data_IF_116977706827
#
_entry.id   IF_116977706827
#
_cell.length_a   1.000
_cell.length_b   1.000
_cell.length_c   1.000
_cell.angle_alpha   90.00
_cell.angle_beta   90.00
_cell.angle_gamma   90.00
#
_symmetry.space_group_name_H-M   'P 1'
#
loop_
_entity.id
_entity.type
_entity.pdbx_description
1 polymer ?
#
# COMPACT_ATOMS: atom_id res chain seq x y z
N UNK A 1 9.03 16.02 24.72
CA UNK A 1 9.41 15.70 23.63
C UNK A 1 7.82 14.65 23.60
N UNK A 2 7.31 13.65 24.39
CA UNK A 2 6.21 13.07 24.48
C UNK A 2 5.13 14.14 24.76
N UNK A 3 4.85 14.84 25.10
CA UNK A 3 3.40 15.76 24.77
C UNK A 3 3.68 16.29 23.55
N UNK A 4 4.72 16.80 23.11
CA UNK A 4 4.86 17.86 22.02
C UNK A 4 3.71 16.31 20.69
N UNK A 5 4.26 15.76 20.86
CA UNK A 5 4.13 14.15 19.62
C UNK A 5 2.38 13.79 20.05
N UNK A 6 2.00 13.82 21.18
CA UNK A 6 0.36 13.37 21.82
C UNK A 6 -0.47 14.57 21.27
N UNK A 7 0.01 16.02 21.20
CA UNK A 7 -0.44 17.07 20.71
C UNK A 7 -1.09 16.78 19.23
N UNK A 8 0.34 16.68 18.38
CA UNK A 8 0.37 16.83 17.21
C UNK A 8 -0.59 15.36 16.51
N UNK A 9 -0.39 14.43 17.04
CA UNK A 9 -1.32 13.10 17.13
C UNK A 9 -3.13 13.55 17.06
N UNK A 10 -2.65 14.25 18.29
CA UNK A 10 -4.33 14.38 18.82
C UNK A 10 -5.22 15.48 17.62
N UNK A 11 -4.19 16.32 17.13
CA UNK A 11 -4.91 17.42 15.59
C UNK A 11 -5.05 16.68 14.67
N UNK A 12 -4.24 15.47 14.18
CA UNK A 12 -4.39 14.75 12.97
C UNK A 12 -5.74 13.79 13.39
N UNK A 13 -5.77 13.35 14.45
CA UNK A 13 -6.93 12.38 14.59
C UNK A 13 -8.15 13.13 14.59
N UNK A 14 -8.18 14.73 15.10
CA UNK A 14 -9.58 15.47 14.94
C UNK A 14 -9.73 15.88 13.06
N UNK A 15 -8.56 16.18 12.15
CA UNK A 15 -8.68 16.14 10.60
C UNK A 15 -9.51 15.13 10.64
N UNK A 16 -8.88 13.80 10.96
CA UNK A 16 -9.78 12.68 10.00
C UNK A 16 -10.78 12.65 10.62
N UNK A 17 -11.43 12.80 12.16
CA UNK A 17 -13.10 12.66 11.72
C UNK A 17 -13.66 14.02 11.43
N UNK A 18 -13.40 14.98 11.09
CA UNK A 18 -14.03 16.65 10.55
C UNK A 18 -14.33 15.77 9.27
N UNK A 19 -13.16 15.41 8.56
CA UNK A 19 -13.23 14.53 6.71
C UNK A 19 -14.86 13.19 7.02
N UNK A 20 -14.63 12.87 8.06
CA UNK A 20 -15.53 11.76 8.14
C UNK A 20 -17.26 12.19 8.32
N UNK A 21 -17.14 13.52 8.92
CA UNK A 21 -18.17 14.25 9.11
C UNK A 21 -18.86 15.00 8.15
N UNK A 22 -17.57 16.00 7.55
CA UNK A 22 -17.90 16.49 5.77
C UNK A 22 -18.37 15.25 4.77
N UNK A 23 -18.80 13.98 5.32
CA UNK A 23 -18.89 13.01 4.10
C UNK A 23 -20.21 12.26 4.42
N UNK A 24 -20.46 12.34 5.76
CA UNK A 24 -21.79 12.04 6.20
C UNK A 24 -22.90 13.04 6.43
N UNK A 25 -22.47 14.57 6.60
CA UNK A 25 -23.33 15.85 6.73
C UNK A 25 -23.50 16.41 5.37
N UNK A 26 -22.89 15.65 4.07
CA UNK A 26 -22.56 16.32 2.75
C UNK A 26 -22.53 17.76 3.07
N UNK A 27 -20.90 18.18 3.55
CA UNK A 27 -20.55 19.68 3.92
C UNK A 27 -19.49 19.87 2.88
N UNK A 28 -19.81 21.01 2.13
CA UNK A 28 -19.09 21.88 1.29
C UNK A 28 -17.51 21.63 1.62
N UNK A 29 -16.73 21.93 0.57
CA UNK A 29 -15.23 21.80 0.31
C UNK A 29 -14.64 23.13 1.43
N UNK A 30 -15.44 24.36 1.27
CA UNK A 30 -14.53 25.28 1.80
C UNK A 30 -14.69 25.07 3.08
N UNK A 31 -16.11 24.81 3.71
CA UNK A 31 -16.25 24.82 5.22
C UNK A 31 -15.07 24.09 5.72
N UNK A 32 -14.76 22.41 4.81
CA UNK A 32 -13.88 21.51 5.37
C UNK A 32 -12.21 22.33 5.37
N UNK A 33 -11.90 23.33 4.72
CA UNK A 33 -10.55 23.70 4.33
C UNK A 33 -10.45 25.14 5.77
N UNK A 34 -11.57 25.74 5.44
CA UNK A 34 -11.64 26.49 7.19
C UNK A 34 -11.24 26.06 8.41
N UNK A 35 -12.59 24.77 8.47
CA UNK A 35 -12.02 24.35 10.24
C UNK A 35 -10.47 23.25 9.93
N UNK A 36 -10.29 23.39 8.70
CA UNK A 36 -8.46 22.44 8.90
C UNK A 36 -7.36 23.59 9.16
N UNK A 37 -8.00 24.67 8.58
CA UNK A 37 -6.73 26.17 8.39
C UNK A 37 -6.90 26.55 10.37
N UNK A 38 -7.91 26.65 11.42
CA UNK A 38 -7.93 26.74 12.25
C UNK A 38 -7.34 25.50 13.08
N UNK A 39 -7.30 24.16 12.74
CA UNK A 39 -6.83 23.44 13.71
C UNK A 39 -5.11 23.32 13.25
N UNK A 40 -4.61 23.64 11.74
CA UNK A 40 -3.50 24.01 11.62
C UNK A 40 -2.60 25.20 12.26
N UNK A 41 -3.24 26.27 12.17
CA UNK A 41 -3.34 27.43 13.08
C UNK A 41 -2.75 27.19 14.71
N UNK A 42 -3.37 26.18 15.47
CA UNK A 42 -3.22 25.82 16.75
C UNK A 42 -1.88 25.07 16.79
N UNK A 43 -1.32 24.50 16.17
CA UNK A 43 -0.08 24.11 16.02
C UNK A 43 0.97 25.08 16.07
N UNK A 44 1.43 25.08 17.09
CA UNK A 44 2.45 25.75 17.63
C UNK A 44 3.90 24.97 17.45
N UNK A 45 4.23 24.18 16.66
CA UNK A 45 5.19 23.71 17.04
C UNK A 45 5.49 22.97 14.94
N UNK A 46 7.29 23.09 15.07
CA UNK A 46 7.56 22.77 14.15
C UNK A 46 7.36 21.75 13.65
N UNK A 47 7.19 21.06 12.51
CA UNK A 47 6.54 19.70 12.27
C UNK A 47 7.84 19.51 10.94
N UNK A 48 8.67 19.25 11.12
CA UNK A 48 9.57 18.67 9.96
C UNK A 48 8.80 18.02 8.79
N UNK A 49 9.11 19.20 7.92
CA UNK A 49 8.03 18.17 6.72
C UNK A 49 9.43 17.60 5.49
N UNK A 50 8.55 16.83 4.30
CA UNK A 50 9.52 17.18 3.47
C UNK A 50 8.91 17.78 1.86
N UNK A 51 9.48 18.98 1.55
CA UNK A 51 8.72 19.32 0.25
C UNK A 51 9.15 19.32 -0.71
N UNK A 52 8.71 19.21 -1.75
CA UNK A 52 8.63 18.99 -2.95
C UNK A 52 7.89 20.20 -3.94
N UNK A 53 8.48 19.93 -4.95
CA UNK A 53 7.91 21.38 -6.15
C UNK A 53 7.40 20.14 -7.00
N UNK A 54 6.16 20.07 -7.90
CA UNK A 54 6.14 19.02 -8.89
C UNK A 54 6.62 19.84 -10.25
N UNK A 55 6.71 20.91 -10.25
CA UNK A 55 6.84 21.86 -11.77
C UNK A 55 8.15 21.63 -11.64
N UNK A 56 9.36 21.19 -10.51
CA UNK A 56 10.84 20.53 -11.18
C UNK A 56 10.64 19.77 -12.19
N UNK A 57 9.81 18.81 -12.18
CA UNK A 57 9.86 17.56 -12.70
C UNK A 57 9.11 17.88 -13.86
N UNK A 58 8.32 19.14 -14.30
CA UNK A 58 7.93 19.02 -15.99
C UNK A 58 8.78 18.89 -16.72
N UNK A 59 9.86 19.03 -16.83
CA UNK A 59 10.36 18.46 -17.97
C UNK A 59 11.02 16.94 -18.00
N UNK A 60 11.30 16.42 -16.95
CA UNK A 60 11.10 14.93 -17.14
C UNK A 60 9.83 14.55 -17.33
N UNK A 61 9.18 15.06 -16.71
CA UNK A 61 7.74 14.77 -17.01
C UNK A 61 7.10 14.20 -18.52
N UNK A 62 7.20 15.51 -19.43
CA UNK A 62 7.34 15.57 -20.85
C UNK A 62 7.71 15.16 -21.52
N UNK A 63 9.19 14.64 -21.41
CA UNK A 63 10.12 14.05 -22.37
C UNK A 63 9.95 12.57 -22.60
N UNK A 64 10.56 12.19 -23.62
CA UNK A 64 10.60 10.54 -23.91
C UNK A 64 11.83 9.93 -23.54
N UNK A 65 12.66 10.42 -22.44
CA UNK A 65 13.54 9.50 -22.08
C UNK A 65 13.47 9.09 -21.10
N UNK A 66 13.43 7.68 -20.96
CA UNK A 66 13.17 6.53 -20.34
C UNK A 66 14.59 6.32 -18.78
N UNK A 67 15.37 7.20 -19.23
CA UNK A 67 17.03 7.31 -18.64
C UNK A 67 16.51 8.38 -17.48
N UNK A 68 15.84 9.64 -17.61
CA UNK A 68 15.39 10.80 -16.56
C UNK A 68 14.34 10.49 -15.84
N UNK A 69 13.42 9.06 -16.23
CA UNK A 69 12.37 8.48 -15.08
C UNK A 69 12.79 8.05 -13.75
N UNK A 70 14.12 7.66 -13.61
CA UNK A 70 15.03 7.23 -12.43
C UNK A 70 14.30 8.83 -10.98
N UNK A 71 14.62 10.28 -11.83
CA UNK A 71 14.22 11.39 -10.16
C UNK A 71 12.72 10.66 -10.46
N UNK A 72 12.09 10.15 -11.49
CA UNK A 72 10.31 10.24 -10.79
C UNK A 72 9.81 9.36 -9.70
N UNK A 73 11.09 8.32 -10.02
CA UNK A 73 10.91 7.03 -8.63
C UNK A 73 10.49 7.16 -7.74
N UNK A 74 11.46 7.97 -6.80
CA UNK A 74 11.56 8.50 -5.58
C UNK A 74 9.99 9.90 -5.25
N UNK A 75 9.74 10.50 -5.98
CA UNK A 75 8.66 11.13 -6.00
C UNK A 75 6.99 10.19 -6.24
N UNK A 76 7.21 8.83 -6.82
CA UNK A 76 6.00 8.22 -7.12
C UNK A 76 6.42 7.40 -6.09
N UNK A 77 7.41 7.21 -5.30
CA UNK A 77 7.32 5.95 -4.03
C UNK A 77 6.77 7.18 -2.50
N UNK A 78 7.10 8.33 -2.83
CA UNK A 78 6.54 9.10 -1.52
C UNK A 78 4.94 9.41 -1.62
N UNK A 79 4.67 9.56 -3.43
CA UNK A 79 2.94 9.95 -3.53
C UNK A 79 2.38 8.73 -3.44
N UNK A 80 2.93 7.18 -3.37
CA UNK A 80 2.12 6.43 -3.21
C UNK A 80 1.27 5.68 -2.19
N UNK A 81 0.23 5.38 -2.73
CA UNK A 81 -1.07 5.43 -1.04
C UNK A 81 -0.33 4.49 -0.14
N UNK A 82 0.44 3.45 -0.28
CA UNK A 82 1.56 2.74 0.76
C UNK A 82 2.14 3.62 1.86
N UNK A 83 2.69 5.03 0.83
CA UNK A 83 3.42 5.71 1.43
C UNK A 83 2.89 6.94 2.31
N UNK A 84 1.82 7.03 1.47
CA UNK A 84 1.01 8.79 2.07
C UNK A 84 -0.09 7.82 3.27
N UNK A 85 -0.77 6.33 3.46
CA UNK A 85 -1.78 6.46 4.41
C UNK A 85 -0.89 5.42 5.42
N UNK A 86 0.91 5.20 5.02
CA UNK A 86 1.41 4.37 6.26
C UNK A 86 1.03 3.24 6.23
N UNK A 87 0.55 2.69 5.33
CA UNK A 87 -0.02 1.26 4.93
C UNK A 87 1.39 0.44 4.96
N UNK A 88 1.00 -0.60 6.03
CA UNK A 88 2.68 -1.71 5.97
C UNK A 88 2.21 -2.36 4.82
N UNK A 89 2.85 -1.99 3.54
CA UNK A 89 3.02 -3.09 2.71
C UNK A 89 3.46 -4.51 3.00
N UNK A 90 2.22 -5.66 3.21
CA UNK A 90 2.87 -6.50 2.94
C UNK A 90 3.48 -7.03 1.39
N UNK A 91 4.62 -6.31 1.18
CA UNK A 91 5.16 -6.95 0.11
C UNK A 91 6.17 -7.64 0.53
N UNK A 92 6.44 -8.70 1.47
CA UNK A 92 6.97 -9.34 1.10
C UNK A 92 6.62 -10.40 -0.37
N UNK A 93 7.27 -10.18 -1.46
CA UNK A 93 7.17 -10.59 -2.73
C UNK A 93 7.51 -12.34 -2.41
N UNK A 94 7.43 -12.75 -1.12
CA UNK A 94 6.71 -14.25 -0.96
C UNK A 94 5.60 -13.99 -0.31
N UNK A 95 4.61 -13.40 -0.81
CA UNK A 95 3.07 -13.61 -0.71
C UNK A 95 3.14 -14.74 -1.88
N UNK A 96 2.55 -16.05 -1.67
CA UNK A 96 2.72 -17.08 -2.09
C UNK A 96 1.56 -16.97 -2.71
N UNK A 97 0.57 -16.87 -4.25
CA UNK A 97 -0.02 -17.09 -4.62
C UNK A 97 -0.76 -18.70 -4.37
N UNK A 98 -1.24 -18.99 -3.38
CA UNK A 98 -1.47 -20.79 -3.43
C UNK A 98 -2.40 -20.92 -4.15
N UNK A 99 -3.04 -20.54 -5.22
CA UNK A 99 -4.19 -21.12 -5.93
C UNK A 99 -3.32 -21.41 -7.45
N UNK A 100 -1.94 -20.12 -7.66
CA UNK A 100 -1.11 -20.34 -8.47
C UNK A 100 -0.20 -21.48 -8.27
N UNK A 101 0.55 -22.03 -6.92
CA UNK A 101 1.12 -22.64 -5.95
C UNK A 101 0.68 -24.07 -6.55
N UNK A 102 -0.65 -24.39 -6.35
CA UNK A 102 -0.94 -25.83 -5.92
C UNK A 102 -1.44 -25.92 -7.89
N UNK A 103 -1.98 -25.19 -8.74
CA UNK A 103 -2.03 -25.37 -10.34
C UNK A 103 -0.88 -26.09 -10.77
N UNK A 104 0.53 -25.17 -10.78
CA UNK A 104 1.58 -25.57 -10.66
C UNK A 104 2.18 -26.77 -10.37
N UNK A 105 2.07 -26.94 -8.99
CA UNK A 105 1.96 -28.38 -8.82
C UNK A 105 1.42 -29.84 -9.21
N UNK A 106 0.11 -29.20 -9.09
CA UNK A 106 -0.65 -30.17 -10.31
C UNK A 106 -0.54 -30.66 -12.02
N UNK A 107 0.20 -29.41 -12.61
CA UNK A 107 0.45 -29.66 -13.61
C UNK A 107 1.70 -30.42 -14.04
N UNK A 108 2.65 -30.24 -13.03
CA UNK A 108 4.16 -31.18 -12.74
C UNK A 108 3.75 -32.48 -12.00
N UNK A 109 2.23 -32.84 -11.85
CA UNK A 109 2.02 -34.32 -10.96
C UNK A 109 2.39 -34.45 -9.85
N UNK A 110 2.95 -33.05 -8.88
CA UNK A 110 2.87 -33.23 -7.36
C UNK A 110 2.06 -32.36 -6.68
N UNK A 111 1.79 -33.00 -5.46
CA UNK A 111 1.10 -32.21 -4.39
C UNK A 111 1.86 -31.97 -2.91
N UNK A 112 1.05 -31.06 -2.25
CA UNK A 112 1.85 -30.48 -1.09
C UNK A 112 0.96 -31.47 0.74
N UNK A 113 1.72 -32.21 0.67
CA UNK A 113 1.03 -33.15 1.91
C UNK A 113 1.93 -32.62 3.30
N UNK A 114 0.93 -32.32 4.27
CA UNK A 114 1.21 -32.31 5.73
C UNK A 114 1.24 -33.68 6.35
N UNK A 115 3.15 -34.03 6.70
CA UNK A 115 3.47 -34.82 7.66
C UNK A 115 4.02 -34.47 8.45
N UNK A 116 4.01 -35.22 9.43
CA UNK A 116 4.94 -34.84 10.93
C UNK A 116 4.34 -33.20 11.23
N UNK A 117 4.27 -32.49 10.88
CA UNK A 117 3.51 -31.07 11.22
C UNK A 117 4.21 -29.97 9.82
N UNK A 118 5.20 -30.66 8.79
CA UNK A 118 5.80 -29.96 8.01
C UNK A 118 5.44 -30.36 6.74
N UNK A 119 5.14 -29.30 5.97
CA UNK A 119 4.96 -29.39 4.50
C UNK A 119 5.82 -29.82 3.57
N UNK A 120 5.25 -30.83 2.89
CA UNK A 120 6.20 -31.62 2.04
C UNK A 120 5.51 -32.01 0.83
N UNK A 121 6.40 -31.58 -0.39
CA UNK A 121 6.03 -31.99 -1.53
C UNK A 121 6.53 -33.38 -1.89
N UNK A 122 4.95 -34.08 -2.73
CA UNK A 122 5.26 -35.53 -2.96
C UNK A 122 4.93 -35.61 -4.17
N UNK A 123 5.04 -36.36 -4.96
CA UNK A 123 4.01 -37.19 -6.11
C UNK A 123 2.37 -37.83 -5.43
N UNK A 124 1.96 -37.14 -6.42
CA UNK A 124 0.70 -37.27 -6.45
C UNK A 124 0.68 -39.09 -6.60
N UNK A 125 0.12 -39.81 -5.83
CA UNK A 125 -0.04 -41.15 -5.78
C UNK A 125 -1.49 -41.54 -6.62
N UNK A 126 -1.08 -42.03 -8.17
CA UNK A 126 -2.18 -42.21 -8.64
C UNK A 126 -3.50 -43.11 -8.27
N UNK A 127 -4.31 -42.80 -8.50
CA UNK A 127 -5.14 -43.89 -9.03
C UNK A 127 -5.07 -44.23 -10.60
N UNK A 128 -4.77 -45.06 -11.13
CA UNK A 128 -4.47 -44.89 -12.57
C UNK A 128 -5.71 -44.63 -13.09
N UNK A 129 -5.47 -43.52 -14.50
CA UNK A 129 -6.72 -43.19 -15.26
C UNK A 129 -7.25 -44.41 -15.88
N UNK A 130 -8.53 -44.54 -15.18
CA UNK A 130 -9.27 -45.75 -16.03
C UNK A 130 -9.41 -45.35 -17.34
N UNK A 131 -8.87 -46.28 -17.84
CA UNK A 131 -9.75 -46.57 -19.62
C UNK A 131 -9.58 -45.84 -20.36
N UNK A 132 -8.96 -44.90 -21.60
CA UNK A 132 -9.26 -44.63 -22.36
C UNK A 132 -8.92 -45.47 -23.50
N UNK A 133 -9.57 -46.52 -24.06
CA UNK A 133 -9.52 -47.62 -24.69
C UNK A 133 -9.56 -46.87 -26.71
N UNK A 134 -8.82 -46.42 -27.31
CA UNK A 134 -8.42 -47.27 -28.71
C UNK A 134 -7.47 -47.63 -28.84
#
# INVERSE_FOLDING_TARGET
>A
MQTILTSIFTEIRKSKKLYETKLNDKKDNPFFYEEIAKIVSKIEVEIPCVYFDIREYDKVLRNNNKEDDKELIALFKILSPQHLLKIVTPNDSNSLNEKFYKELLHIIGLEEAKENGKNIIRRKKGKPLRGFAY
#
